data_IF_162029996809
#
_entry.id   IF_162029996809
#
_cell.length_a   1.000
_cell.length_b   1.000
_cell.length_c   1.000
_cell.angle_alpha   90.00
_cell.angle_beta   90.00
_cell.angle_gamma   90.00
#
_symmetry.space_group_name_H-M   'P 1'
#
loop_
_entity.id
_entity.type
_entity.pdbx_description
1 polymer ?
#
# COMPACT_ATOMS: atom_id res chain seq x y z
N UNK A 1 8.10 23.15 -38.16
CA UNK A 1 7.99 21.93 -36.97
C UNK A 1 7.40 20.82 -37.20
N UNK A 2 6.45 20.24 -38.02
CA UNK A 2 5.46 18.96 -38.13
C UNK A 2 6.44 18.04 -38.65
N UNK A 3 7.17 18.22 -39.33
CA UNK A 3 8.20 17.00 -39.76
C UNK A 3 9.04 16.44 -39.46
N UNK A 4 9.46 16.57 -38.64
CA UNK A 4 9.71 15.57 -37.44
C UNK A 4 9.17 14.85 -36.22
N UNK A 5 8.04 15.76 -36.03
CA UNK A 5 7.10 14.66 -35.59
C UNK A 5 6.35 13.57 -36.49
N UNK A 6 6.35 13.85 -37.46
CA UNK A 6 5.63 12.53 -38.19
C UNK A 6 6.63 11.36 -38.54
N UNK A 7 7.98 11.44 -38.78
CA UNK A 7 9.21 10.91 -38.10
C UNK A 7 8.97 10.12 -37.15
N UNK A 8 9.15 10.49 -36.19
CA UNK A 8 9.10 10.28 -34.79
C UNK A 8 7.92 9.04 -34.19
N UNK A 9 6.40 9.63 -34.84
CA UNK A 9 5.23 8.76 -35.17
C UNK A 9 5.21 7.57 -36.11
N UNK A 10 5.60 8.04 -36.96
CA UNK A 10 6.29 6.18 -38.04
C UNK A 10 7.16 5.28 -37.57
N UNK A 11 8.08 6.21 -37.16
CA UNK A 11 9.16 5.25 -35.74
C UNK A 11 8.97 4.16 -34.99
N UNK A 12 7.93 5.11 -34.26
CA UNK A 12 7.09 4.29 -32.66
C UNK A 12 5.92 3.57 -33.33
N UNK A 13 5.38 3.42 -34.24
CA UNK A 13 4.39 2.72 -34.81
C UNK A 13 4.99 1.43 -35.07
N UNK A 14 6.32 1.45 -35.72
CA UNK A 14 6.72 0.60 -36.53
C UNK A 14 7.88 -0.12 -35.68
N UNK A 15 8.49 0.41 -34.89
CA UNK A 15 9.12 -0.27 -33.35
C UNK A 15 7.75 -0.68 -32.78
N UNK A 16 6.72 -0.34 -32.51
CA UNK A 16 5.71 -0.45 -30.95
C UNK A 16 4.93 -2.08 -32.40
N UNK A 17 4.86 -1.99 -33.37
CA UNK A 17 4.24 -2.86 -34.16
C UNK A 17 4.95 -4.23 -34.34
N UNK A 18 6.09 -3.78 -34.75
CA UNK A 18 7.35 -5.22 -34.88
C UNK A 18 7.03 -5.60 -33.63
N UNK A 19 6.98 -4.98 -32.58
CA UNK A 19 7.51 -5.48 -31.43
C UNK A 19 6.29 -6.32 -31.01
N UNK A 20 5.14 -5.87 -31.29
CA UNK A 20 4.02 -6.76 -30.76
C UNK A 20 3.98 -8.19 -32.28
N UNK A 21 4.27 -8.07 -33.13
CA UNK A 21 4.79 -9.37 -34.06
C UNK A 21 5.46 -10.34 -33.65
N UNK A 22 6.56 -9.94 -33.04
CA UNK A 22 7.52 -10.84 -32.15
C UNK A 22 6.79 -11.59 -31.06
N UNK A 23 6.25 -10.49 -30.45
CA UNK A 23 5.49 -11.25 -28.89
C UNK A 23 4.27 -12.03 -29.35
N UNK A 24 3.44 -12.20 -30.69
CA UNK A 24 2.68 -12.86 -31.58
C UNK A 24 3.13 -14.47 -31.44
N UNK A 25 4.45 -13.91 -32.51
CA UNK A 25 4.79 -15.10 -33.11
C UNK A 25 5.67 -16.17 -32.31
N UNK A 26 6.06 -15.85 -31.29
CA UNK A 26 6.45 -16.30 -29.90
C UNK A 26 5.88 -17.46 -29.15
N UNK A 27 4.33 -16.67 -29.30
CA UNK A 27 3.51 -17.35 -28.32
C UNK A 27 2.30 -18.88 -29.59
N UNK A 28 2.99 -19.75 -29.52
CA UNK A 28 2.37 -20.80 -29.86
C UNK A 28 1.74 -21.18 -28.82
N UNK A 29 1.17 -22.31 -28.82
CA UNK A 29 -0.58 -22.03 -27.79
C UNK A 29 -0.33 -22.84 -26.20
N UNK A 30 0.84 -21.96 -25.72
CA UNK A 30 0.44 -22.59 -24.22
C UNK A 30 0.78 -20.95 -23.19
N UNK A 31 -0.13 -21.14 -22.20
CA UNK A 31 -0.07 -20.33 -21.13
C UNK A 31 0.61 -18.81 -20.95
N UNK A 32 -0.69 -18.20 -20.72
CA UNK A 32 -0.55 -17.20 -19.72
C UNK A 32 0.23 -15.93 -19.56
N UNK A 33 -0.72 -14.90 -18.94
CA UNK A 33 -0.38 -13.29 -18.67
C UNK A 33 -0.69 -12.34 -20.29
N UNK A 34 -1.26 -11.67 -20.44
CA UNK A 34 -1.48 -10.21 -20.07
C UNK A 34 -0.58 -9.59 -20.66
N UNK A 35 -1.09 -8.26 -22.20
CA UNK A 35 -0.65 -7.50 -22.12
C UNK A 35 -2.29 -6.61 -22.98
N UNK A 36 -2.37 -5.20 -22.40
CA UNK A 36 -2.56 -4.32 -22.74
C UNK A 36 -3.59 -3.95 -23.75
N UNK A 37 -4.14 -3.02 -23.45
CA UNK A 37 -4.43 -1.42 -24.32
C UNK A 37 -5.91 -0.85 -24.71
N UNK A 38 -5.78 0.62 -24.35
CA UNK A 38 -7.00 1.35 -23.76
C UNK A 38 -8.27 1.33 -25.57
N UNK A 39 -8.67 1.90 -25.98
CA UNK A 39 -9.83 2.88 -25.90
C UNK A 39 -10.96 2.91 -26.63
N UNK A 40 -11.99 3.48 -25.72
CA UNK A 40 -13.08 4.26 -25.79
C UNK A 40 -13.73 4.85 -24.83
N UNK A 41 -13.88 5.78 -24.68
CA UNK A 41 -14.74 6.90 -23.99
C UNK A 41 -16.11 6.46 -24.09
N UNK A 42 -16.81 6.88 -22.58
CA UNK A 42 -18.50 6.27 -22.46
C UNK A 42 -18.64 4.87 -22.03
N UNK A 43 -19.14 5.25 -20.71
CA UNK A 43 -19.57 4.62 -20.11
C UNK A 43 -19.40 3.28 -19.47
N UNK A 44 -18.96 2.89 -18.22
CA UNK A 44 -18.64 2.01 -17.80
C UNK A 44 -18.37 2.50 -15.75
N UNK A 45 -19.33 3.27 -15.06
CA UNK A 45 -18.92 3.26 -13.56
C UNK A 45 -18.81 1.71 -13.11
N UNK A 46 -17.65 1.80 -12.36
CA UNK A 46 -17.29 0.45 -11.24
C UNK A 46 -16.78 -1.12 -12.39
N UNK A 47 -15.67 -0.65 -11.97
CA UNK A 47 -14.82 -1.58 -11.97
C UNK A 47 -13.15 -1.95 -11.44
N UNK A 48 -12.77 -0.64 -10.26
CA UNK A 48 -11.15 -0.68 -9.90
C UNK A 48 -11.23 -1.61 -7.94
N UNK A 49 -12.92 -2.18 -8.44
CA UNK A 49 -12.74 -2.81 -6.97
C UNK A 49 -12.40 -3.90 -6.72
N UNK A 50 -11.62 -5.06 -8.36
CA UNK A 50 -11.79 -6.30 -8.09
C UNK A 50 -10.18 -6.57 -8.48
N UNK A 51 -9.28 -6.11 -8.58
CA UNK A 51 -7.87 -6.03 -8.40
C UNK A 51 -7.17 -6.00 -6.67
N UNK A 52 -7.65 -5.30 -5.83
CA UNK A 52 -7.11 -5.10 -4.56
C UNK A 52 -7.59 -6.56 -3.83
N UNK A 53 -8.53 -7.38 -3.80
CA UNK A 53 -8.36 -8.33 -3.33
C UNK A 53 -8.03 -9.84 -3.45
N UNK A 54 -7.21 -9.93 -4.38
CA UNK A 54 -6.80 -10.91 -4.73
C UNK A 54 -4.97 -11.30 -4.01
N UNK A 55 -4.53 -10.16 -3.82
CA UNK A 55 -3.24 -10.24 -3.41
C UNK A 55 -3.00 -9.87 -1.99
N UNK A 56 -3.94 -9.65 -1.35
CA UNK A 56 -3.71 -9.46 0.30
C UNK A 56 -3.84 -10.77 0.72
N UNK A 57 -4.64 -11.66 0.37
CA UNK A 57 -4.86 -13.14 1.28
C UNK A 57 -4.15 -14.21 1.06
N UNK A 58 -3.04 -14.62 1.14
CA UNK A 58 -1.99 -15.28 0.45
C UNK A 58 -0.60 -14.87 1.39
N UNK A 59 -0.71 -13.94 2.05
CA UNK A 59 0.35 -12.96 3.07
C UNK A 59 -0.28 -12.97 4.26
N UNK A 60 -1.68 -13.28 4.76
CA UNK A 60 -2.26 -13.39 5.88
C UNK A 60 -2.14 -14.89 6.98
N UNK A 61 -1.46 -14.86 7.29
CA UNK A 61 -0.98 -16.12 8.89
C UNK A 61 -2.02 -15.26 9.71
N UNK A 62 -2.97 -16.06 9.64
CA UNK A 62 -4.08 -15.48 10.91
C UNK A 62 -4.45 -14.09 11.59
N UNK A 63 -4.95 -13.35 10.66
CA UNK A 63 -5.21 -12.26 10.89
C UNK A 63 -6.95 -12.54 11.28
N UNK A 64 -6.82 -13.64 12.23
CA UNK A 64 -8.44 -14.15 13.08
C UNK A 64 -8.39 -13.74 14.21
N UNK A 65 -7.24 -12.51 14.19
CA UNK A 65 -7.53 -11.64 15.65
C UNK A 65 -7.39 -10.50 15.14
N UNK A 66 -8.65 -9.67 15.75
CA UNK A 66 -8.62 -8.39 14.97
C UNK A 66 -7.76 -7.22 15.92
N UNK A 67 -6.93 -8.01 16.60
CA UNK A 67 -5.81 -7.66 17.09
C UNK A 67 -4.81 -6.23 16.34
N UNK A 68 -4.60 -6.31 14.96
CA UNK A 68 -4.18 -5.39 13.86
C UNK A 68 -4.44 -5.12 13.28
N UNK A 69 -6.00 -5.20 12.99
CA UNK A 69 -7.10 -4.94 11.58
C UNK A 69 -6.50 -3.41 11.22
N UNK A 70 -7.02 -2.73 12.57
CA UNK A 70 -6.70 -0.67 12.17
C UNK A 70 -5.23 -0.48 11.58
N UNK A 71 -4.23 -1.36 11.84
CA UNK A 71 -3.14 -0.74 11.01
C UNK A 71 -3.29 -0.89 9.67
N UNK A 72 -4.06 -2.22 9.15
CA UNK A 72 -4.45 -2.37 7.31
C UNK A 72 -5.36 -1.08 7.48
N UNK A 73 -6.14 -1.22 8.26
CA UNK A 73 -7.41 -0.08 7.38
C UNK A 73 -7.30 1.63 7.33
N UNK A 74 -6.12 2.20 8.69
CA UNK A 74 -5.22 3.53 8.67
C UNK A 74 -4.05 3.16 7.63
N UNK A 75 -3.71 2.36 6.97
CA UNK A 75 -2.85 2.44 5.99
C UNK A 75 -1.24 2.31 6.44
N UNK A 76 -1.23 2.09 8.23
CA UNK A 76 0.26 2.05 8.68
C UNK A 76 0.91 1.34 8.31
N UNK A 77 0.45 -0.01 7.93
CA UNK A 77 1.44 -1.11 7.43
C UNK A 77 2.25 -0.54 5.87
N UNK A 78 1.69 0.27 5.25
CA UNK A 78 2.92 0.73 4.36
C UNK A 78 4.04 1.17 4.12
N UNK A 79 4.32 1.80 5.60
CA UNK A 79 5.45 2.21 6.06
C UNK A 79 6.21 1.10 7.53
N UNK A 80 5.32 0.81 8.20
CA UNK A 80 6.01 -0.14 9.46
C UNK A 80 5.27 -1.64 9.29
N UNK A 81 5.70 -2.48 9.16
CA UNK A 81 5.86 -3.77 10.13
C UNK A 81 5.45 -3.73 12.00
N UNK A 82 4.76 -4.77 11.64
CA UNK A 82 3.86 -5.61 13.08
C UNK A 82 4.04 -6.96 13.21
N UNK A 83 5.51 -7.09 13.41
CA UNK A 83 6.55 -8.38 13.53
C UNK A 83 5.73 -9.71 14.51
N UNK A 84 5.43 -9.00 15.56
CA UNK A 84 4.87 -9.93 16.91
C UNK A 84 3.61 -9.91 16.34
N UNK A 85 2.59 -9.60 15.95
CA UNK A 85 1.01 -10.19 15.33
C UNK A 85 1.41 -10.83 13.76
N UNK A 86 2.71 -10.90 13.16
CA UNK A 86 2.98 -11.50 11.94
C UNK A 86 2.53 -10.57 10.79
N UNK A 87 2.50 -9.29 11.17
CA UNK A 87 2.19 -8.24 9.93
C UNK A 87 3.12 -7.96 9.06
N UNK A 88 3.53 -8.23 7.93
CA UNK A 88 4.65 -7.75 7.25
C UNK A 88 4.03 -5.97 6.74
N UNK A 89 4.85 -5.47 6.48
CA UNK A 89 4.71 -4.10 6.20
C UNK A 89 5.74 -3.30 5.84
N UNK A 90 6.04 -1.95 5.83
CA UNK A 90 7.25 -1.40 5.04
C UNK A 90 8.27 -1.15 6.65
N UNK A 91 9.49 -0.84 5.82
CA UNK A 91 10.86 -0.56 6.73
C UNK A 91 10.98 1.01 6.86
N UNK A 92 10.21 1.84 6.44
CA UNK A 92 10.69 2.87 5.89
C UNK A 92 10.15 3.42 7.59
N UNK A 93 9.23 3.02 8.43
CA UNK A 93 8.90 3.33 9.68
C UNK A 93 9.80 2.32 10.64
N UNK A 94 10.03 2.46 11.84
CA UNK A 94 10.28 1.24 12.80
C UNK A 94 8.95 0.26 13.19
N UNK A 95 9.27 -1.18 13.44
CA UNK A 95 8.47 -2.06 13.91
C UNK A 95 7.36 -1.64 14.65
N UNK A 96 6.16 -1.88 14.91
CA UNK A 96 5.16 -0.98 15.86
C UNK A 96 5.17 -1.63 16.71
N UNK A 97 5.52 -2.88 16.71
CA UNK A 97 5.19 -4.18 17.75
C UNK A 97 5.16 -4.00 19.31
N UNK A 98 6.75 -3.01 19.33
CA UNK A 98 6.62 -2.27 20.51
C UNK A 98 6.89 -0.90 20.81
N UNK A 99 5.70 -0.19 20.16
CA UNK A 99 5.69 1.03 20.07
C UNK A 99 4.53 1.60 21.45
N UNK A 100 3.54 0.43 21.63
CA UNK A 100 3.07 0.92 23.37
C UNK A 100 4.17 1.40 24.34
N UNK A 101 4.86 0.72 24.26
CA UNK A 101 5.96 1.07 25.79
C UNK A 101 7.25 1.52 25.72
N UNK A 102 7.40 1.55 24.05
CA UNK A 102 8.70 3.02 23.63
C UNK A 102 8.14 4.17 23.51
N UNK A 103 7.34 4.77 22.76
CA UNK A 103 7.03 5.71 22.57
C UNK A 103 7.19 7.15 23.42
N UNK A 104 6.42 6.24 24.53
CA UNK A 104 6.98 7.72 26.25
C UNK A 104 8.65 7.82 25.75
N UNK A 105 9.26 6.93 26.13
CA UNK A 105 10.59 6.59 26.57
C UNK A 105 11.58 8.05 25.49
N UNK A 106 10.86 7.11 24.53
CA UNK A 106 11.35 8.02 23.21
C UNK A 106 11.20 9.25 22.97
N UNK A 107 9.71 9.70 23.49
CA UNK A 107 9.14 11.12 22.50
C UNK A 107 9.29 12.06 23.92
N UNK A 108 9.25 11.28 25.22
CA UNK A 108 8.70 11.94 26.26
C UNK A 108 7.51 11.99 26.66
N UNK A 109 6.31 12.00 25.50
CA UNK A 109 5.34 12.30 26.02
C UNK A 109 4.50 11.18 25.95
N UNK A 110 3.49 10.92 26.70
CA UNK A 110 2.40 9.38 26.38
C UNK A 110 1.64 9.13 25.33
N UNK A 111 1.72 7.90 24.79
CA UNK A 111 1.60 7.46 23.35
C UNK A 111 -0.16 8.41 23.02
N UNK A 112 -0.99 8.15 23.93
CA UNK A 112 -2.17 8.89 23.51
C UNK A 112 -1.69 10.52 23.42
N UNK A 113 -0.79 11.21 23.67
CA UNK A 113 -0.71 12.94 22.98
C UNK A 113 0.13 12.54 21.95
N UNK A 114 0.98 11.79 22.16
CA UNK A 114 1.59 10.97 20.25
C UNK A 114 0.85 10.52 19.71
N UNK A 115 -0.01 10.06 19.48
CA UNK A 115 -0.85 9.81 18.47
C UNK A 115 -1.79 10.84 17.71
N UNK A 116 -2.01 12.01 19.03
CA UNK A 116 -2.94 13.41 18.52
C UNK A 116 -1.67 14.70 17.77
N UNK A 117 -1.05 14.45 18.69
CA UNK A 117 0.51 15.28 18.12
C UNK A 117 1.86 15.12 17.97
N UNK A 118 2.10 13.97 16.93
CA UNK A 118 3.65 13.03 17.16
C UNK A 118 4.42 14.72 17.09
N UNK A 119 5.38 14.15 17.56
CA UNK A 119 6.74 15.26 17.67
C UNK A 119 7.81 14.01 16.64
N UNK A 120 7.77 13.26 16.47
CA UNK A 120 8.69 12.59 14.51
C UNK A 120 8.10 13.72 13.59
N UNK A 121 9.15 14.53 13.15
CA UNK A 121 8.71 14.89 11.76
C UNK A 121 8.22 14.12 10.64
N UNK A 122 7.98 12.72 10.32
CA UNK A 122 7.24 12.14 9.60
C UNK A 122 5.92 11.75 9.81
N UNK A 123 5.71 11.54 11.63
CA UNK A 123 4.77 10.80 11.51
C UNK A 123 3.81 11.97 11.95
N UNK A 124 4.34 13.66 12.14
CA UNK A 124 3.64 15.07 12.52
C UNK A 124 2.43 14.87 11.06
N UNK A 125 3.14 14.93 9.70
CA UNK A 125 2.89 14.84 8.38
C UNK A 125 1.81 13.53 8.33
N UNK A 126 2.11 12.72 8.69
CA UNK A 126 0.90 11.34 8.43
C UNK A 126 0.07 11.86 9.31
N UNK A 127 -0.08 11.90 10.23
CA UNK A 127 -1.02 11.95 11.15
C UNK A 127 -1.82 13.51 11.67
N UNK A 128 -1.18 14.54 10.79
CA UNK A 128 -1.85 16.00 10.83
C UNK A 128 -2.50 15.57 9.26
N UNK A 129 -2.41 15.07 8.44
CA UNK A 129 -2.88 14.88 6.94
C UNK A 129 -3.82 14.60 7.16
N UNK A 130 -4.27 13.01 7.88
CA UNK A 130 -5.64 12.69 8.29
C UNK A 130 -5.37 11.94 10.25
N UNK A 131 -5.91 12.50 10.78
CA UNK A 131 -6.37 12.72 12.13
C UNK A 131 -7.16 11.48 12.71
N UNK A 132 -6.45 10.69 13.38
CA UNK A 132 -7.75 9.67 14.36
C UNK A 132 -8.39 9.97 14.88
N UNK A 133 -9.85 9.36 14.58
CA UNK A 133 -10.66 9.83 15.15
C UNK A 133 -11.22 9.28 17.23
N UNK A 134 -11.41 9.94 17.70
CA UNK A 134 -11.50 9.04 19.26
C UNK A 134 -11.53 7.86 19.09
N UNK A 135 -12.36 7.14 18.81
CA UNK A 135 -12.63 5.73 18.54
C UNK A 135 -11.66 4.57 17.59
N UNK A 136 -10.88 4.96 16.24
CA UNK A 136 -9.53 5.05 15.76
C UNK A 136 -8.55 5.11 16.37
N UNK A 137 -8.00 5.72 16.99
CA UNK A 137 -6.84 5.98 18.48
C UNK A 137 -7.27 4.94 19.60
N UNK A 138 -8.22 4.89 19.99
CA UNK A 138 -8.24 3.71 21.06
C UNK A 138 -8.61 2.49 20.42
N UNK A 139 -8.74 1.86 18.97
CA UNK A 139 -8.65 1.00 18.75
C UNK A 139 -7.05 0.93 17.97
N UNK A 140 -6.13 1.76 17.65
CA UNK A 140 -4.72 1.91 17.53
C UNK A 140 -3.82 1.53 18.49
N UNK A 141 -4.20 2.38 20.05
CA UNK A 141 -3.76 1.79 21.46
C UNK A 141 -4.10 0.52 22.11
N UNK A 142 -4.92 0.32 21.85
CA UNK A 142 -5.46 -1.20 21.85
C UNK A 142 -4.74 -2.28 21.15
N UNK A 143 -4.37 -2.31 20.09
CA UNK A 143 -3.40 -2.94 18.85
C UNK A 143 -2.12 -3.06 19.58
N UNK A 144 -1.97 -1.38 19.18
CA UNK A 144 -0.35 -1.68 19.86
C UNK A 144 -0.09 -2.44 21.17
N UNK A 145 -1.17 -2.45 22.07
CA UNK A 145 -1.07 -3.02 22.96
C UNK A 145 -0.87 -4.44 23.06
N UNK A 146 -1.78 -5.05 22.83
CA UNK A 146 -2.03 -6.09 22.12
C UNK A 146 -0.73 -7.20 21.14
N UNK A 147 -0.25 -5.99 20.20
CA UNK A 147 1.31 -6.45 19.78
C UNK A 147 2.69 -6.19 20.81
N UNK A 148 2.63 -5.63 21.95
CA UNK A 148 3.76 -5.69 22.34
C UNK A 148 3.70 -6.03 23.74
N UNK A 149 2.69 -7.17 24.30
CA UNK A 149 1.97 -8.44 24.94
C UNK A 149 2.69 -9.73 24.23
N UNK A 150 3.04 -9.83 23.30
CA UNK A 150 3.34 -10.73 22.51
C UNK A 150 5.03 -10.94 22.23
#
# INVERSE_FOLDING_TARGET
>A
MGKNIIIFLICFIVAFGAGYFIIDAIQGPEKNETAQSAETTESAERTDLAVKEGAIAQQQGDASNNEGRIFLQRGCVSCHSVSALNIQGGATGPDLSQAYVNVEGKHGVPLEEFLKKPTSAVMSSVLGGDPLTDDERAAVIAALKAASEK
#
